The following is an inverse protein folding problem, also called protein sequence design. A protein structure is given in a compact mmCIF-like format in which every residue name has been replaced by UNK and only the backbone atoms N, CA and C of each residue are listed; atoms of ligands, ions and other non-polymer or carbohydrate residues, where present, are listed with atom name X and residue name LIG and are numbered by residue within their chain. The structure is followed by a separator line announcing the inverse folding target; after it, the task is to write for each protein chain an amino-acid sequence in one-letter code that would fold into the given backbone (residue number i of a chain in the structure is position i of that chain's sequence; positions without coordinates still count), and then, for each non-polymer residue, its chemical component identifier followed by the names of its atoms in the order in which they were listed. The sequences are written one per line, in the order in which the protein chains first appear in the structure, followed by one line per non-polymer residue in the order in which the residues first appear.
data_IF_590748167706
#
_entry.id   IF_590748167706
#
_cell.length_a   1.000
_cell.length_b   1.000
_cell.length_c   1.000
_cell.angle_alpha   90.00
_cell.angle_beta   90.00
_cell.angle_gamma   90.00
#
_symmetry.space_group_name_H-M   'P 1'
#
loop_
_entity.id
_entity.type
_entity.pdbx_description
1 polymer ?
#
# COMPACT_ATOMS: atom_id res chain seq x y z
N UNK A 1 -33.84 -46.68 45.13
CA UNK A 1 -32.10 -46.15 45.35
C UNK A 1 -32.36 -44.88 44.89
N UNK A 2 -32.17 -44.28 45.66
CA UNK A 2 -32.07 -42.62 45.34
C UNK A 2 -30.58 -42.17 45.35
N UNK A 3 -29.90 -41.96 44.32
CA UNK A 3 -28.77 -41.17 43.87
C UNK A 3 -28.61 -39.61 44.63
N UNK A 4 -28.57 -39.48 45.88
CA UNK A 4 -28.14 -37.73 46.56
C UNK A 4 -27.25 -37.87 45.90
N UNK A 5 -26.58 -36.47 45.01
CA UNK A 5 -25.55 -36.03 43.94
C UNK A 5 -25.45 -34.92 45.32
N UNK A 6 -24.19 -34.94 46.26
CA UNK A 6 -24.14 -33.97 46.63
C UNK A 6 -24.00 -32.50 46.19
N UNK A 7 -23.87 -31.60 46.97
CA UNK A 7 -24.59 -29.92 46.00
C UNK A 7 -23.12 -29.64 46.23
N UNK A 8 -21.76 -29.61 46.72
CA UNK A 8 -20.38 -29.66 46.72
C UNK A 8 -20.09 -30.38 45.15
N UNK A 9 -20.62 -31.32 44.70
CA UNK A 9 -20.06 -32.10 43.52
C UNK A 9 -21.00 -31.44 42.06
N UNK A 10 -22.55 -30.65 42.20
CA UNK A 10 -22.96 -30.30 41.51
C UNK A 10 -22.33 -28.52 41.03
N UNK A 11 -21.38 -28.29 42.27
CA UNK A 11 -20.75 -26.78 42.54
C UNK A 11 -19.33 -27.12 41.20
N UNK A 12 -18.83 -28.09 41.77
CA UNK A 12 -17.52 -28.46 40.99
C UNK A 12 -17.66 -28.80 39.38
N UNK A 13 -18.63 -29.27 39.18
CA UNK A 13 -19.00 -29.53 38.14
C UNK A 13 -19.30 -28.16 37.08
N UNK A 14 -20.18 -27.11 37.73
CA UNK A 14 -20.56 -25.80 37.03
C UNK A 14 -19.32 -24.72 36.97
N UNK A 15 -18.61 -25.00 37.70
CA UNK A 15 -17.03 -23.91 37.94
C UNK A 15 -16.56 -24.88 36.63
N UNK A 16 -16.62 -26.40 36.64
CA UNK A 16 -15.44 -26.87 35.28
C UNK A 16 -16.24 -25.96 33.93
N UNK A 17 -17.60 -26.04 33.73
CA UNK A 17 -17.66 -25.95 32.92
C UNK A 17 -17.76 -24.58 32.41
N UNK A 18 -17.89 -23.93 33.66
CA UNK A 18 -17.53 -22.27 33.70
C UNK A 18 -16.51 -22.11 32.97
N UNK A 19 -15.23 -22.79 33.84
CA UNK A 19 -13.69 -22.61 33.10
C UNK A 19 -13.69 -22.62 31.60
N UNK A 20 -14.43 -23.65 31.34
CA UNK A 20 -14.19 -24.61 29.50
C UNK A 20 -14.65 -23.25 28.72
N UNK A 21 -15.84 -22.49 29.30
CA UNK A 21 -16.26 -21.99 28.10
C UNK A 21 -15.94 -20.39 28.37
N UNK A 22 -15.08 -20.43 29.64
CA UNK A 22 -14.50 -19.08 29.83
C UNK A 22 -13.23 -19.11 28.41
N UNK A 23 -12.68 -19.99 28.45
CA UNK A 23 -11.10 -20.78 27.55
C UNK A 23 -11.64 -20.83 26.33
N UNK A 24 -12.62 -21.36 25.53
CA UNK A 24 -13.51 -21.32 23.99
C UNK A 24 -13.72 -19.92 23.91
N UNK A 25 -14.24 -18.85 24.69
CA UNK A 25 -14.34 -18.09 24.65
C UNK A 25 -13.48 -16.68 24.23
N UNK A 26 -12.02 -17.19 25.43
CA UNK A 26 -10.60 -16.50 25.25
C UNK A 26 -10.00 -16.43 24.15
N UNK A 27 -10.12 -17.89 23.44
CA UNK A 27 -9.60 -18.17 21.93
C UNK A 27 -10.42 -17.97 20.78
N UNK A 28 -11.64 -17.92 21.09
CA UNK A 28 -12.33 -17.34 20.06
C UNK A 28 -11.79 -15.56 19.49
N UNK A 29 -11.82 -14.93 20.61
CA UNK A 29 -11.62 -13.62 20.84
C UNK A 29 -9.88 -13.59 20.32
N UNK A 30 -9.40 -14.72 20.82
CA UNK A 30 -7.68 -14.69 19.86
C UNK A 30 -7.40 -15.01 18.74
N UNK A 31 -8.45 -15.85 18.21
CA UNK A 31 -8.52 -16.47 16.83
C UNK A 31 -9.47 -14.93 15.72
N UNK A 32 -10.33 -14.35 16.43
CA UNK A 32 -10.85 -13.06 15.74
C UNK A 32 -9.91 -11.89 15.73
N UNK A 33 -9.05 -11.46 16.56
CA UNK A 33 -7.83 -10.68 16.54
C UNK A 33 -6.86 -11.24 15.54
N UNK A 34 -6.88 -12.31 15.06
CA UNK A 34 -5.97 -13.11 14.11
C UNK A 34 -6.51 -13.02 12.40
N UNK A 35 -7.89 -12.60 12.29
CA UNK A 35 -8.57 -12.26 10.99
C UNK A 35 -7.59 -11.57 9.88
N UNK A 36 -6.80 -12.38 9.50
CA UNK A 36 -5.58 -11.58 8.54
C UNK A 36 -6.17 -10.44 7.33
N UNK A 37 -6.18 -9.35 7.50
CA UNK A 37 -6.08 -8.74 6.22
C UNK A 37 -5.84 -9.33 4.84
N UNK A 38 -6.07 -10.02 4.02
CA UNK A 38 -5.35 -10.86 3.05
C UNK A 38 -6.16 -9.93 2.31
N UNK A 39 -5.38 -8.89 1.79
CA UNK A 39 -5.02 -7.30 0.73
C UNK A 39 -4.65 -6.31 1.07
N UNK A 40 -4.41 -6.69 2.39
CA UNK A 40 -3.29 -4.79 2.51
C UNK A 40 -1.78 -4.90 1.39
N UNK A 41 -1.36 -4.09 0.64
CA UNK A 41 -0.11 -4.25 0.12
C UNK A 41 0.65 -3.46 1.89
N UNK A 42 1.18 -4.39 2.25
CA UNK A 42 2.19 -4.45 2.76
C UNK A 42 3.24 -3.68 2.49
N UNK A 43 3.12 -2.26 2.31
CA UNK A 43 4.41 -1.22 1.26
C UNK A 43 5.74 -1.00 2.36
N UNK A 44 6.58 -0.95 1.91
CA UNK A 44 7.93 -0.64 2.54
C UNK A 44 8.56 0.73 1.55
N UNK A 45 8.07 2.12 2.29
CA UNK A 45 9.03 3.19 2.22
C UNK A 45 10.57 3.30 2.09
N UNK A 46 10.92 3.69 0.96
CA UNK A 46 12.16 3.77 0.88
C UNK A 46 12.85 4.71 0.35
N UNK A 47 14.27 5.74 1.00
CA UNK A 47 14.51 6.77 0.11
C UNK A 47 15.55 6.95 -0.90
N UNK A 48 15.36 7.71 -1.86
CA UNK A 48 16.44 7.41 -3.17
C UNK A 48 17.77 6.46 -2.78
N UNK A 49 18.16 7.69 -2.08
CA UNK A 49 19.46 7.18 -1.81
C UNK A 49 19.96 5.62 -0.85
N UNK A 50 18.72 4.95 -0.52
CA UNK A 50 18.85 3.55 -0.40
C UNK A 50 18.70 2.93 -0.88
N UNK A 51 18.41 3.36 -2.69
CA UNK A 51 18.23 2.58 -3.78
C UNK A 51 19.21 1.53 -3.66
N UNK A 52 19.01 -0.14 -4.35
CA UNK A 52 19.74 -0.74 -4.53
C UNK A 52 19.25 -1.93 -5.59
N UNK A 53 20.33 -2.90 -5.89
CA UNK A 53 20.00 -3.46 -6.96
C UNK A 53 18.47 -4.77 -6.72
N UNK A 54 18.30 -4.88 -5.62
CA UNK A 54 17.24 -5.69 -4.98
C UNK A 54 15.72 -5.24 -5.74
N UNK A 55 15.91 -3.68 -5.59
CA UNK A 55 14.82 -3.05 -6.12
C UNK A 55 14.15 -3.21 -7.80
N UNK A 56 14.87 -3.14 -7.92
CA UNK A 56 15.14 -3.73 -9.67
C UNK A 56 13.90 -4.40 -10.42
N UNK A 57 13.43 -4.00 -10.93
CA UNK A 57 11.98 -4.81 -11.62
C UNK A 57 10.90 -4.71 -10.39
N UNK A 58 10.76 -4.35 -9.41
CA UNK A 58 9.50 -4.34 -8.38
C UNK A 58 8.88 -3.23 -8.85
N UNK A 59 7.80 -3.65 -8.26
CA UNK A 59 6.06 -2.69 -8.65
C UNK A 59 6.51 -1.36 -7.84
N UNK A 60 6.57 -0.37 -7.72
CA UNK A 60 6.34 0.43 -7.23
C UNK A 60 5.37 1.78 -7.17
N UNK A 61 5.67 2.61 -6.01
CA UNK A 61 4.71 4.27 -6.01
C UNK A 61 5.43 5.33 -6.02
N UNK A 62 5.60 6.07 -6.24
CA UNK A 62 6.15 7.48 -6.17
C UNK A 62 5.90 8.34 -5.67
N UNK A 63 6.79 8.79 -4.54
CA UNK A 63 5.98 9.85 -3.91
C UNK A 63 6.73 11.26 -4.17
N UNK A 64 6.15 12.21 -4.96
CA UNK A 64 6.61 13.41 -5.37
C UNK A 64 6.65 14.19 -4.37
N UNK A 65 7.83 15.56 -4.44
CA UNK A 65 7.92 16.68 -3.96
C UNK A 65 6.86 17.57 -4.11
N UNK A 66 5.96 18.03 -3.12
CA UNK A 66 5.39 19.24 -3.52
C UNK A 66 6.26 20.83 -3.87
N UNK A 67 7.69 20.67 -2.80
CA UNK A 67 8.59 21.59 -3.43
C UNK A 67 10.19 21.14 -3.17
N UNK A 68 10.73 22.09 -3.22
CA UNK A 68 12.40 21.78 -3.77
C UNK A 68 13.07 21.30 -1.99
N UNK A 69 12.46 21.82 -0.91
CA UNK A 69 12.96 21.74 0.31
C UNK A 69 12.19 19.97 0.63
N UNK A 70 11.11 19.95 0.01
CA UNK A 70 10.33 18.79 0.64
C UNK A 70 11.34 17.46 0.64
N UNK A 71 12.03 17.00 1.57
CA UNK A 71 12.65 15.84 1.46
C UNK A 71 12.57 15.21 2.54
N UNK A 72 12.77 14.24 2.64
CA UNK A 72 12.71 13.23 3.45
C UNK A 72 14.06 12.32 4.12
N UNK A 73 14.90 12.58 4.93
CA UNK A 73 15.87 12.13 5.54
C UNK A 73 15.81 10.92 6.52
N UNK A 74 14.58 10.38 7.19
CA UNK A 74 14.26 9.39 7.92
C UNK A 74 13.48 8.65 7.60
N UNK A 75 13.62 7.23 8.08
CA UNK A 75 12.27 6.38 8.11
C UNK A 75 11.48 6.38 8.62
N UNK A 76 10.45 6.09 7.26
CA UNK A 76 9.18 6.78 7.52
C UNK A 76 8.36 5.63 7.84
N UNK A 77 7.47 6.26 9.08
CA UNK A 77 6.34 5.67 9.51
C UNK A 77 5.20 5.22 8.71
N UNK A 78 4.71 4.31 9.46
CA UNK A 78 2.73 4.00 8.49
C UNK A 78 1.92 5.12 8.83
N UNK A 79 1.91 5.63 9.68
CA UNK A 79 1.32 7.21 9.92
C UNK A 79 1.89 8.33 9.07
N UNK A 80 2.78 8.31 8.84
CA UNK A 80 3.60 9.13 7.90
C UNK A 80 3.28 8.71 6.25
N UNK A 81 2.66 7.26 6.06
CA UNK A 81 2.42 7.18 4.89
C UNK A 81 0.93 7.45 4.55
N UNK A 82 0.00 7.19 5.59
CA UNK A 82 -1.41 7.90 5.04
C UNK A 82 -1.24 9.37 5.07
N UNK A 83 -0.38 10.35 5.51
CA UNK A 83 -0.26 11.55 5.11
C UNK A 83 -0.15 12.06 3.94
N UNK A 84 0.62 10.58 3.07
CA UNK A 84 1.02 10.99 1.86
C UNK A 84 -0.16 11.49 0.81
N UNK A 85 -1.50 10.52 1.42
CA UNK A 85 -2.19 10.16 0.38
C UNK A 85 -3.31 11.51 0.13
N UNK A 86 -2.94 12.60 0.52
CA UNK A 86 -3.62 13.90 0.36
C UNK A 86 -3.05 15.08 -0.75
N UNK A 87 -1.72 14.07 -1.31
CA UNK A 87 -1.09 15.36 -2.29
C UNK A 87 -2.04 14.72 -3.62
N UNK A 88 -1.66 16.18 -4.88
CA UNK A 88 -2.79 15.89 -6.15
C UNK A 88 -1.47 16.52 -6.44
N UNK A 89 -0.28 16.29 -6.66
CA UNK A 89 0.83 16.59 -7.55
C UNK A 89 0.92 16.73 -8.98
N UNK A 90 1.45 17.46 -9.68
CA UNK A 90 0.65 17.40 -10.51
C UNK A 90 2.08 17.07 -12.03
N UNK A 91 2.44 16.06 -12.48
CA UNK A 91 3.16 15.76 -13.50
C UNK A 91 3.04 16.09 -15.12
N UNK A 92 4.24 16.20 -15.63
CA UNK A 92 4.64 16.06 -17.00
C UNK A 92 5.10 15.07 -17.87
N UNK A 93 4.09 14.24 -18.71
CA UNK A 93 4.94 13.21 -18.87
C UNK A 93 4.84 13.66 -20.42
N UNK A 94 5.94 13.12 -21.00
CA UNK A 94 5.56 13.15 -22.99
C UNK A 94 5.27 11.18 -23.41
N UNK A 95 4.23 11.45 -23.75
CA UNK A 95 3.73 10.24 -24.13
C UNK A 95 3.37 10.69 -26.17
N UNK A 96 3.81 9.84 -27.09
CA UNK A 96 3.81 9.58 -28.48
C UNK A 96 3.94 11.06 -28.54
N UNK A 97 5.21 11.65 -28.14
CA UNK A 97 5.67 12.94 -28.93
C UNK A 97 4.96 14.16 -28.71
N UNK A 98 3.70 13.95 -26.93
CA UNK A 98 3.19 15.28 -26.44
C UNK A 98 3.54 14.88 -25.06
N UNK A 99 3.85 16.34 -24.54
CA UNK A 99 3.38 16.64 -23.03
C UNK A 99 2.60 16.53 -22.88
N UNK A 100 2.10 15.80 -22.11
CA UNK A 100 0.12 15.71 -21.75
C UNK A 100 0.75 16.18 -19.91
N UNK A 101 0.07 16.40 -19.02
CA UNK A 101 -0.13 16.95 -17.73
C UNK A 101 -0.87 16.01 -17.03
N UNK A 102 -0.30 15.45 -15.42
CA UNK A 102 -0.68 14.16 -15.16
C UNK A 102 -1.37 14.54 -13.94
N UNK A 103 -2.12 14.35 -13.03
CA UNK A 103 -2.53 14.75 -11.53
C UNK A 103 -2.34 13.35 -11.03
N UNK A 104 -1.68 13.71 -9.49
CA UNK A 104 -1.59 12.32 -8.87
C UNK A 104 -2.84 12.15 -8.65
N UNK A 105 -2.55 10.92 -8.45
CA UNK A 105 -4.29 10.05 -7.38
C UNK A 105 -3.81 9.11 -6.92
N UNK A 106 -3.92 9.14 -5.31
CA UNK A 106 -3.65 8.10 -4.56
C UNK A 106 -5.45 7.54 -4.09
N UNK A 107 -5.98 5.90 -4.37
CA UNK A 107 -6.77 5.40 -3.59
C UNK A 107 -6.98 4.63 -2.41
N UNK A 108 -7.28 4.87 -1.63
CA UNK A 108 -7.56 4.17 -0.27
C UNK A 108 -8.81 3.02 -0.53
N UNK A 109 -8.55 2.01 -0.05
CA UNK A 109 -9.76 0.88 0.34
C UNK A 109 -10.26 0.87 1.96
N UNK A 110 -10.79 1.93 2.56
CA UNK A 110 -10.97 1.87 4.22
C UNK A 110 -11.39 0.39 4.43
N UNK A 111 -11.47 -0.38 4.43
CA UNK A 111 -11.98 -1.05 5.05
C UNK A 111 -10.48 -2.45 5.53
N UNK A 112 -9.59 -2.05 4.83
CA UNK A 112 -8.76 -2.66 5.39
C UNK A 112 -7.02 -2.01 5.47
N UNK A 113 -6.91 -0.63 5.88
CA UNK A 113 -6.36 0.55 5.71
C UNK A 113 -5.17 0.47 4.75
N UNK A 114 -5.60 -0.24 3.52
CA UNK A 114 -4.55 -0.69 2.45
C UNK A 114 -4.90 0.17 1.61
N UNK A 115 -3.29 0.51 1.06
CA UNK A 115 -2.82 1.82 0.19
C UNK A 115 -3.06 0.95 -1.08
N UNK A 116 -3.63 0.90 -2.14
CA UNK A 116 -3.94 -0.20 -3.24
C UNK A 116 -3.43 0.24 -4.64
N UNK A 117 -4.06 1.92 -4.58
CA UNK A 117 -3.68 1.80 -5.91
C UNK A 117 -3.05 3.63 -6.21
N UNK A 118 -1.81 3.52 -6.44
CA UNK A 118 -1.20 4.74 -7.10
C UNK A 118 -1.80 5.16 -8.52
N UNK A 119 -2.48 6.38 -9.13
CA UNK A 119 -2.25 6.75 -10.49
C UNK A 119 -1.82 7.83 -10.74
N UNK A 120 -1.88 8.20 -12.17
CA UNK A 120 -1.27 9.17 -12.90
C UNK A 120 -2.65 9.71 -13.53
N UNK A 121 -3.38 10.36 -13.27
CA UNK A 121 -4.44 10.87 -14.25
C UNK A 121 -4.62 11.93 -14.68
N UNK A 122 -4.68 11.90 -16.41
CA UNK A 122 -5.05 12.93 -17.06
C UNK A 122 -5.29 13.91 -16.95
N UNK A 123 -5.32 15.47 -16.78
CA UNK A 123 -6.25 16.39 -16.26
C UNK A 123 -7.69 16.04 -17.53
N UNK A 124 -7.44 15.90 -18.46
CA UNK A 124 -8.72 15.64 -19.35
C UNK A 124 -9.52 14.18 -19.49
N UNK A 125 -9.06 13.75 -18.36
CA UNK A 125 -9.48 12.02 -18.04
C UNK A 125 -9.40 10.87 -19.38
N UNK A 126 -8.91 11.78 -20.45
CA UNK A 126 -8.34 10.73 -21.10
C UNK A 126 -7.83 9.35 -20.64
N UNK A 127 -6.10 9.26 -19.89
CA UNK A 127 -5.43 8.47 -19.98
C UNK A 127 -5.18 8.29 -18.31
N UNK A 128 -5.30 6.92 -17.99
CA UNK A 128 -4.63 6.75 -16.31
C UNK A 128 -3.62 5.70 -16.59
N UNK A 129 -2.15 6.53 -16.01
CA UNK A 129 -1.03 5.55 -15.77
C UNK A 129 -1.19 4.74 -14.41
N UNK A 130 -1.04 3.78 -14.83
CA UNK A 130 -0.63 2.68 -13.22
C UNK A 130 0.21 1.96 -13.86
N UNK A 131 0.91 0.75 -12.66
CA UNK A 131 1.40 -0.43 -12.17
C UNK A 131 3.20 -0.13 -12.93
N UNK A 132 3.17 1.05 -12.05
CA UNK A 132 5.20 1.33 -12.27
C UNK A 132 5.69 0.15 -11.60
N UNK A 133 6.84 -0.17 -12.30
CA UNK A 133 7.95 -0.85 -12.40
C UNK A 133 9.27 -0.12 -12.31
N UNK A 134 10.33 -0.59 -11.70
CA UNK A 134 11.46 0.59 -11.52
C UNK A 134 12.35 -0.25 -12.27
N UNK A 135 12.80 -0.02 -13.76
CA UNK A 135 13.82 -0.37 -15.00
C UNK A 135 15.14 0.25 -13.97
N UNK A 136 15.66 1.54 -13.62
CA UNK A 136 16.94 1.98 -13.23
C UNK A 136 16.88 2.78 -12.53
N UNK A 137 17.89 3.18 -11.91
CA UNK A 137 18.11 4.56 -10.72
C UNK A 137 19.74 4.61 -11.00
N UNK A 138 19.88 5.88 -11.00
CA UNK A 138 21.18 6.25 -11.02
C UNK A 138 21.25 7.54 -10.36
N UNK A 139 22.80 8.26 -9.90
CA UNK A 139 22.90 9.25 -8.99
C UNK A 139 21.62 10.47 -9.22
N UNK A 140 21.08 10.87 -10.64
CA UNK A 140 20.65 11.93 -10.97
C UNK A 140 18.96 11.62 -11.59
N UNK A 141 18.89 10.53 -11.84
CA UNK A 141 17.04 10.03 -12.32
C UNK A 141 16.97 8.40 -11.74
N UNK A 142 15.88 8.67 -12.00
CA UNK A 142 15.02 6.89 -11.69
C UNK A 142 14.41 6.62 -13.39
N UNK A 143 14.56 5.69 -13.73
CA UNK A 143 13.60 4.75 -15.25
C UNK A 143 12.74 3.98 -14.59
N UNK A 144 11.26 4.07 -14.89
CA UNK A 144 10.21 3.81 -14.74
C UNK A 144 9.56 3.13 -16.02
N UNK A 145 8.77 1.87 -16.03
CA UNK A 145 8.41 1.25 -16.78
C UNK A 145 6.55 1.70 -16.22
N UNK A 146 6.11 2.06 -16.87
CA UNK A 146 4.38 2.17 -16.75
C UNK A 146 3.67 1.70 -18.02
N UNK A 147 2.32 1.09 -17.22
CA UNK A 147 0.92 0.75 -18.26
C UNK A 147 -0.07 1.92 -18.40
N UNK A 148 -0.39 2.34 -19.75
CA UNK A 148 -1.34 3.40 -20.26
C UNK A 148 -2.46 2.88 -20.77
N UNK A 149 -3.54 3.30 -19.36
CA UNK A 149 -4.66 2.99 -19.72
C UNK A 149 -5.92 3.81 -20.64
N UNK A 150 -6.66 3.77 -20.82
CA UNK A 150 -7.87 4.71 -21.43
C UNK A 150 -8.96 4.46 -20.13
N UNK A 151 -9.06 6.20 -20.00
CA UNK A 151 -10.15 6.40 -18.62
C UNK A 151 -11.15 5.56 -18.50
N UNK A 152 -11.95 5.59 -19.51
CA UNK A 152 -13.44 4.71 -19.48
C UNK A 152 -13.57 3.36 -19.76
N UNK A 153 -12.47 2.74 -20.65
CA UNK A 153 -12.61 1.22 -20.28
C UNK A 153 -11.93 0.47 -19.75
N UNK A 154 -10.56 1.25 -19.03
CA UNK A 154 -9.56 0.30 -18.48
C UNK A 154 -8.75 -0.48 -18.80
N UNK A 155 -9.01 -0.27 -20.24
CA UNK A 155 -8.01 -1.20 -21.37
C UNK A 155 -6.82 -0.56 -21.66
N UNK A 156 -5.86 -1.66 -21.10
CA UNK A 156 -4.16 -0.95 -20.99
C UNK A 156 -4.01 -0.87 -23.35
N UNK A 157 -3.56 0.38 -23.19
CA UNK A 157 -3.25 0.86 -24.35
C UNK A 157 -2.25 1.00 -24.91
N UNK A 158 -0.96 0.53 -23.88
CA UNK A 158 0.75 1.15 -24.32
C UNK A 158 1.55 0.94 -22.91
N UNK A 159 2.61 0.74 -22.71
CA UNK A 159 3.52 0.68 -21.95
C UNK A 159 4.47 1.57 -22.37
N UNK A 160 4.86 2.68 -21.84
CA UNK A 160 5.88 3.48 -21.82
C UNK A 160 7.20 3.73 -21.04
N UNK A 161 8.14 3.85 -20.97
CA UNK A 161 9.08 4.22 -20.05
C UNK A 161 9.30 5.58 -19.78
N UNK A 162 9.44 6.03 -18.26
CA UNK A 162 9.28 7.73 -18.40
C UNK A 162 10.57 7.59 -16.96
N UNK A 163 11.58 8.64 -17.66
CA UNK A 163 13.02 9.20 -17.13
C UNK A 163 12.07 10.11 -15.89
N UNK A 164 12.62 9.68 -14.69
CA UNK A 164 12.18 11.36 -13.59
C UNK A 164 13.83 11.33 -12.79
N UNK A 165 13.40 12.85 -12.55
CA UNK A 165 14.31 13.23 -11.94
C UNK A 165 14.54 13.02 -10.36
N UNK A 166 15.22 12.40 -9.85
CA UNK A 166 15.60 12.77 -8.50
C UNK A 166 14.96 13.69 -7.66
N UNK A 167 15.57 14.86 -8.11
CA UNK A 167 15.17 16.03 -7.22
C UNK A 167 13.56 16.04 -7.24
N UNK A 168 12.58 16.01 -7.77
CA UNK A 168 11.44 15.99 -7.96
C UNK A 168 10.74 14.69 -7.21
N UNK A 169 11.13 13.67 -6.67
CA UNK A 169 10.97 13.09 -5.88
C UNK A 169 11.20 12.58 -4.54
N UNK A 170 10.16 12.27 -3.39
CA UNK A 170 10.85 12.33 -1.97
C UNK A 170 11.18 11.50 -1.68
N UNK A 171 10.52 10.02 -2.04
CA UNK A 171 11.09 8.53 -2.32
C UNK A 171 9.99 7.64 -3.15
N UNK A 172 10.31 6.23 -2.75
CA UNK A 172 9.42 5.26 -3.27
C UNK A 172 8.93 4.13 -2.39
N UNK A 173 7.59 4.07 -2.59
CA UNK A 173 6.96 2.57 -2.03
C UNK A 173 7.44 1.29 -2.50
N UNK A 174 7.56 0.49 -2.26
CA UNK A 174 7.68 -0.95 -2.64
C UNK A 174 6.68 -2.10 -2.28
N UNK A 175 6.08 -2.71 -3.38
CA UNK A 175 5.46 -3.79 -2.69
C UNK A 175 6.54 -4.67 -1.62
N UNK A 176 5.99 -4.97 -0.71
CA UNK A 176 6.95 -6.24 -0.17
C UNK A 176 5.87 -7.62 -0.55
N UNK A 177 6.80 -8.23 -1.52
CA UNK A 177 5.98 -8.95 -1.42
C UNK A 177 6.13 -10.39 -0.64
N UNK A 178 5.14 -10.58 -0.37
CA UNK A 178 5.09 -11.98 0.29
C UNK A 178 5.54 -13.01 0.33
#
# INVERSE_FOLDING_TARGET
MGFFVRLDTIYRIMKKYYKTQLKLVIFIIFFSLKGFSQGAWNLKYVILDSLNTSHLGQEIRIDFKANSIDTRSHKVTILSIRALLRYQDTIIINLNGKKLKFVESWKLYVDHGAIQEQSLVSINKKYVLKDMILLLYDQKYIKVKLKVYTFSSKKIIDEIEMTLEKEKIKGLLFKIAK
#
